data_IF_881449703228
#
_entry.id   IF_881449703228
#
_cell.length_a   1.000
_cell.length_b   1.000
_cell.length_c   1.000
_cell.angle_alpha   90.00
_cell.angle_beta   90.00
_cell.angle_gamma   90.00
#
_symmetry.space_group_name_H-M   'P 1'
#
loop_
_entity.id
_entity.type
_entity.pdbx_description
1 polymer ?
#
# COMPACT_ATOMS: atom_id res chain seq x y z
N UNK A 1 3.52 -45.46 -28.34
CA UNK A 1 3.30 -44.86 -26.81
C UNK A 1 4.70 -44.01 -26.61
N UNK A 2 5.46 -43.69 -27.47
CA UNK A 2 6.75 -42.31 -27.45
C UNK A 2 6.80 -41.31 -28.16
N UNK A 3 5.80 -41.44 -29.43
CA UNK A 3 6.18 -40.62 -30.58
C UNK A 3 4.55 -39.95 -30.70
N UNK A 4 3.51 -39.80 -29.54
CA UNK A 4 2.59 -38.96 -29.77
C UNK A 4 2.70 -38.01 -28.08
N UNK A 5 3.84 -38.34 -27.25
CA UNK A 5 4.23 -37.18 -26.28
C UNK A 5 4.81 -35.85 -26.64
N UNK A 6 5.61 -36.48 -28.40
CA UNK A 6 6.91 -35.55 -28.53
C UNK A 6 5.93 -33.97 -29.48
N UNK A 7 4.52 -34.41 -29.80
CA UNK A 7 4.03 -33.77 -30.74
C UNK A 7 2.74 -32.60 -30.28
N UNK A 8 3.04 -32.12 -29.02
CA UNK A 8 2.84 -31.11 -27.70
C UNK A 8 3.27 -30.43 -27.75
N UNK A 9 4.33 -30.54 -28.11
CA UNK A 9 5.55 -29.42 -28.03
C UNK A 9 6.05 -28.66 -29.48
N UNK A 10 4.89 -28.86 -29.82
CA UNK A 10 5.42 -28.07 -31.47
C UNK A 10 4.87 -26.25 -30.94
N UNK A 11 5.95 -25.43 -31.77
CA UNK A 11 6.22 -24.61 -31.25
C UNK A 11 5.92 -23.31 -30.50
N UNK A 12 5.70 -22.85 -29.36
CA UNK A 12 5.53 -21.76 -29.08
C UNK A 12 6.99 -20.98 -29.61
N UNK A 13 6.33 -20.38 -30.03
CA UNK A 13 7.58 -18.59 -30.69
C UNK A 13 7.21 -18.43 -29.17
N UNK A 14 8.31 -18.48 -28.31
CA UNK A 14 7.97 -18.08 -26.81
C UNK A 14 8.31 -16.66 -26.22
N UNK A 15 9.51 -16.11 -27.20
CA UNK A 15 10.35 -14.79 -26.59
C UNK A 15 9.34 -13.93 -26.46
N UNK A 16 8.42 -13.07 -27.09
CA UNK A 16 7.42 -12.12 -27.43
C UNK A 16 6.33 -12.21 -26.06
N UNK A 17 5.64 -13.63 -26.09
CA UNK A 17 4.42 -13.55 -24.73
C UNK A 17 4.83 -13.64 -23.39
N UNK A 18 6.33 -14.09 -23.77
CA UNK A 18 7.05 -14.82 -22.48
C UNK A 18 7.56 -13.47 -21.79
N UNK A 19 8.26 -12.40 -22.69
CA UNK A 19 8.35 -11.20 -22.44
C UNK A 19 7.37 -10.43 -21.73
N UNK A 20 6.39 -10.16 -22.36
CA UNK A 20 5.34 -9.32 -22.21
C UNK A 20 4.19 -9.75 -20.59
N UNK A 21 4.15 -11.15 -20.53
CA UNK A 21 3.68 -11.56 -19.14
C UNK A 21 5.11 -12.29 -18.10
N UNK A 22 6.45 -11.52 -18.07
CA UNK A 22 7.08 -11.50 -17.25
C UNK A 22 7.15 -9.92 -16.90
N UNK A 23 7.03 -8.94 -17.99
CA UNK A 23 6.85 -7.54 -17.73
C UNK A 23 5.24 -7.47 -16.86
N UNK A 24 4.26 -7.84 -17.09
CA UNK A 24 3.13 -7.55 -16.32
C UNK A 24 3.24 -8.27 -15.18
N UNK A 25 3.90 -9.31 -14.85
CA UNK A 25 3.59 -9.93 -13.64
C UNK A 25 5.13 -9.14 -12.64
N UNK A 26 6.24 -8.63 -13.11
CA UNK A 26 7.33 -8.21 -12.65
C UNK A 26 6.48 -6.17 -11.84
N UNK A 27 5.53 -5.87 -12.92
CA UNK A 27 4.84 -4.55 -12.99
C UNK A 27 3.63 -4.88 -11.47
N UNK A 28 2.85 -5.85 -12.05
CA UNK A 28 2.26 -6.08 -10.45
C UNK A 28 2.66 -6.62 -9.44
N UNK A 29 4.05 -7.38 -9.54
CA UNK A 29 4.54 -7.58 -8.11
C UNK A 29 5.39 -6.20 -7.24
N UNK A 30 5.86 -5.52 -8.06
CA UNK A 30 6.29 -4.04 -8.03
C UNK A 30 4.79 -3.05 -7.38
N UNK A 31 4.31 -3.16 -7.87
CA UNK A 31 3.15 -2.24 -7.34
C UNK A 31 2.66 -2.08 -6.37
N UNK A 32 2.63 -3.97 -5.97
CA UNK A 32 2.15 -4.69 -4.64
C UNK A 32 3.07 -4.14 -3.57
N UNK A 33 4.37 -4.47 -3.66
CA UNK A 33 5.16 -4.16 -2.82
C UNK A 33 5.36 -2.44 -2.53
N UNK A 34 5.30 -1.85 -3.33
CA UNK A 34 5.61 -0.27 -3.61
C UNK A 34 4.34 0.40 -2.64
N UNK A 35 3.04 0.13 -3.29
CA UNK A 35 2.05 0.36 -2.55
C UNK A 35 1.88 -0.04 -0.92
N UNK A 36 2.09 -0.94 -0.81
CA UNK A 36 2.09 -1.53 0.46
C UNK A 36 3.00 -0.25 1.62
N UNK A 37 4.39 -0.35 1.09
CA UNK A 37 5.28 0.56 1.70
C UNK A 37 4.83 1.87 1.70
N UNK A 38 4.16 2.60 0.47
CA UNK A 38 4.11 3.79 0.45
C UNK A 38 2.86 4.14 1.22
N UNK A 39 1.52 3.34 1.34
CA UNK A 39 0.59 2.98 2.03
C UNK A 39 1.04 2.85 3.60
N UNK A 40 2.23 2.49 3.80
CA UNK A 40 2.08 2.15 5.42
C UNK A 40 3.74 3.48 5.57
N UNK A 41 3.78 3.69 5.15
CA UNK A 41 4.94 5.45 5.23
C UNK A 41 3.71 6.56 5.13
N UNK A 42 2.72 6.84 4.26
CA UNK A 42 1.39 7.65 4.72
C UNK A 42 0.64 7.83 5.89
N UNK A 43 0.27 6.20 5.91
CA UNK A 43 -0.10 6.30 7.22
C UNK A 43 0.86 6.48 8.54
N UNK A 44 1.72 6.77 8.77
CA UNK A 44 2.62 6.45 9.80
C UNK A 44 3.09 8.09 9.83
N UNK A 45 3.30 8.65 8.54
CA UNK A 45 3.22 10.10 8.60
C UNK A 45 2.12 10.58 9.11
N UNK A 46 1.28 10.85 8.29
CA UNK A 46 -0.08 11.20 8.96
C UNK A 46 -0.43 10.90 10.63
N UNK A 47 -0.34 9.55 11.18
CA UNK A 47 -0.31 9.16 12.29
C UNK A 47 0.63 10.29 13.48
N UNK A 48 1.34 10.15 13.01
CA UNK A 48 2.91 10.83 13.77
C UNK A 48 2.39 12.57 13.87
N UNK A 49 2.08 13.02 12.52
CA UNK A 49 1.50 14.58 12.67
C UNK A 49 0.35 15.01 13.43
N UNK A 50 -0.79 13.59 13.03
CA UNK A 50 -1.60 13.83 13.35
C UNK A 50 -2.46 13.94 15.12
N UNK A 51 -0.64 12.86 16.02
CA UNK A 51 -0.90 12.81 17.10
C UNK A 51 -0.08 13.90 17.81
N UNK A 52 1.31 13.91 17.43
CA UNK A 52 2.01 15.73 17.82
C UNK A 52 1.01 17.11 17.91
N UNK A 53 -0.03 17.17 16.69
CA UNK A 53 -0.70 18.18 16.52
C UNK A 53 -2.01 18.24 17.94
N UNK A 54 -2.36 17.06 17.94
CA UNK A 54 -3.68 17.20 19.36
C UNK A 54 -3.04 16.97 20.65
N UNK A 55 -1.40 16.57 20.58
CA UNK A 55 -0.97 16.53 22.03
C UNK A 55 -0.29 17.64 22.46
N UNK A 56 -0.05 18.75 21.58
CA UNK A 56 0.40 19.79 21.51
C UNK A 56 -0.58 21.21 21.78
N UNK A 57 -1.93 20.69 21.45
CA UNK A 57 -3.02 21.30 21.76
C UNK A 57 -3.90 21.14 22.89
N UNK A 58 -3.29 19.35 23.83
CA UNK A 58 -3.93 19.30 24.99
C UNK A 58 -3.81 20.01 25.98
N UNK A 59 -5.34 20.72 26.81
CA UNK A 59 -4.61 21.44 28.16
C UNK A 59 -4.71 20.63 28.94
N UNK A 60 -4.71 19.25 28.99
CA UNK A 60 -4.69 18.06 30.21
C UNK A 60 -3.13 17.92 30.42
N UNK A 61 -2.15 17.65 28.75
CA UNK A 61 -0.34 17.46 29.15
C UNK A 61 0.03 18.38 29.40
N UNK A 62 1.29 18.32 30.53
CA UNK A 62 1.96 19.44 31.47
C UNK A 62 2.85 19.66 29.66
N UNK A 63 3.56 21.01 30.05
CA UNK A 63 4.29 21.62 28.40
C UNK A 63 5.42 20.24 28.20
N UNK A 64 6.37 20.08 29.25
CA UNK A 64 7.34 18.92 29.13
C UNK A 64 6.84 17.71 28.57
N UNK A 65 6.06 17.36 28.80
CA UNK A 65 5.64 15.97 28.27
C UNK A 65 5.14 15.94 26.49
N UNK A 66 4.13 17.35 26.40
CA UNK A 66 4.40 17.81 24.95
C UNK A 66 5.39 17.87 24.12
N UNK A 67 6.16 18.33 24.45
CA UNK A 67 7.65 18.66 23.58
C UNK A 67 8.14 16.72 23.79
N UNK A 68 8.28 16.40 24.72
CA UNK A 68 8.55 14.86 24.60
C UNK A 68 7.64 13.96 23.28
N UNK A 69 6.27 13.99 23.80
CA UNK A 69 5.49 13.08 23.05
C UNK A 69 6.13 13.39 21.07
N UNK A 70 6.07 14.84 21.28
CA UNK A 70 6.52 15.24 19.35
C UNK A 70 7.79 14.22 19.37
N UNK A 71 8.99 14.29 20.08
CA UNK A 71 10.55 13.59 19.78
C UNK A 71 9.91 11.89 19.35
N UNK A 72 9.67 11.98 20.55
CA UNK A 72 9.24 10.30 20.89
C UNK A 72 8.49 9.58 18.97
N UNK A 73 7.72 10.20 18.89
CA UNK A 73 6.71 9.68 17.81
C UNK A 73 7.44 10.12 16.19
N UNK A 74 8.66 10.91 16.35
CA UNK A 74 9.64 11.20 14.99
C UNK A 74 10.13 10.40 14.64
N UNK A 75 11.15 9.54 15.85
CA UNK A 75 12.07 8.39 15.89
C UNK A 75 11.36 7.54 16.05
N UNK A 76 10.14 6.79 16.51
CA UNK A 76 9.48 5.48 16.69
C UNK A 76 8.37 5.75 15.98
N UNK A 77 7.98 6.10 15.29
CA UNK A 77 6.54 6.41 14.72
C UNK A 77 5.74 4.91 14.63
N UNK A 78 6.24 4.05 15.52
CA UNK A 78 5.56 2.81 15.04
C UNK A 78 4.07 2.82 15.95
N UNK A 79 3.18 2.07 14.95
CA UNK A 79 2.15 2.31 15.49
C UNK A 79 1.75 1.51 16.98
N UNK A 80 1.70 2.43 18.01
CA UNK A 80 1.41 1.35 19.29
C UNK A 80 -0.04 1.83 19.35
N UNK A 81 -0.46 -0.09 19.80
CA UNK A 81 -2.03 -0.20 20.30
C UNK A 81 -2.28 0.32 21.83
N UNK A 82 -3.29 0.71 21.86
CA UNK A 82 -3.68 1.13 22.99
C UNK A 82 -3.24 0.51 24.51
N UNK A 83 -3.34 -0.79 24.69
CA UNK A 83 -2.58 -1.73 25.37
C UNK A 83 -0.93 -1.75 25.15
N UNK A 84 -0.24 -1.50 24.30
CA UNK A 84 1.13 -0.94 24.76
C UNK A 84 1.10 0.11 24.96
N UNK A 85 0.32 1.33 25.32
CA UNK A 85 0.16 2.52 25.66
C UNK A 85 0.07 2.70 26.93
N UNK A 86 -0.76 1.55 27.30
CA UNK A 86 -0.86 1.62 28.55
C UNK A 86 -0.26 0.65 29.33
N UNK A 87 1.12 -0.12 28.73
CA UNK A 87 2.08 -0.83 29.64
C UNK A 87 3.18 0.25 29.56
N UNK A 88 3.49 1.52 28.91
CA UNK A 88 4.45 2.32 28.44
C UNK A 88 4.44 3.69 29.79
N UNK A 89 2.85 3.85 29.81
CA UNK A 89 2.26 4.55 30.54
C UNK A 89 1.99 4.85 31.99
N UNK A 90 2.35 3.27 32.43
CA UNK A 90 2.03 3.27 34.14
C UNK A 90 2.66 4.21 35.36
N UNK A 91 3.65 4.72 34.75
CA UNK A 91 4.29 5.42 35.98
C UNK A 91 4.03 6.76 36.01
N UNK A 92 2.56 7.43 35.11
CA UNK A 92 2.33 8.87 34.74
C UNK A 92 0.54 8.85 35.49
N UNK A 93 0.73 9.48 36.03
CA UNK A 93 -1.00 9.98 36.50
C UNK A 93 -1.56 9.59 35.66
N UNK A 94 -3.19 9.46 35.90
CA UNK A 94 -4.00 8.36 35.10
C UNK A 94 -4.37 9.90 34.00
N UNK A 95 -4.48 10.65 34.40
CA UNK A 95 -4.89 11.88 33.59
C UNK A 95 -4.22 12.24 32.75
N UNK A 96 -2.86 11.58 32.79
CA UNK A 96 -2.31 12.23 31.31
C UNK A 96 -2.37 10.49 30.50
N UNK A 97 -2.64 9.72 30.87
CA UNK A 97 -2.76 8.23 30.27
C UNK A 97 -3.80 8.11 29.88
N UNK A 98 -4.79 8.57 30.32
CA UNK A 98 -6.11 8.42 29.25
C UNK A 98 -6.01 9.36 28.39
N UNK A 99 -5.80 10.93 28.91
CA UNK A 99 -5.27 12.13 27.60
C UNK A 99 -4.97 11.09 26.56
N UNK A 100 -3.53 10.56 26.56
CA UNK A 100 -3.25 9.95 25.60
C UNK A 100 -3.18 9.17 24.70
N UNK A 101 -4.11 8.16 25.35
CA UNK A 101 -4.97 6.99 24.59
C UNK A 101 -6.25 7.51 24.37
N UNK A 102 -6.71 9.15 24.22
CA UNK A 102 -7.54 9.35 23.53
C UNK A 102 -7.13 10.44 22.61
N UNK A 103 -5.92 10.68 22.42
CA UNK A 103 -5.34 11.49 21.60
C UNK A 103 -5.38 10.00 20.43
N UNK A 104 -4.25 9.23 20.75
CA UNK A 104 -4.34 8.04 19.99
C UNK A 104 -5.15 7.21 19.16
N UNK A 105 -6.37 7.08 19.99
CA UNK A 105 -7.65 6.77 19.39
C UNK A 105 -8.43 7.56 18.56
N UNK A 106 -7.84 8.86 18.16
CA UNK A 106 -9.02 9.85 17.69
C UNK A 106 -7.43 9.69 16.68
N UNK A 107 -6.27 10.06 16.38
CA UNK A 107 -4.97 10.15 15.35
C UNK A 107 -5.19 8.76 14.39
N UNK A 108 -5.51 7.48 14.97
CA UNK A 108 -5.30 6.44 13.91
C UNK A 108 -6.70 5.95 12.75
N UNK A 109 -7.79 6.72 13.56
CA UNK A 109 -8.82 6.65 12.17
C UNK A 109 -8.46 7.67 11.05
N UNK A 110 -7.65 9.01 11.53
CA UNK A 110 -7.22 9.63 10.39
C UNK A 110 -6.11 9.42 9.15
N UNK A 111 -5.40 8.68 10.79
CA UNK A 111 -4.31 7.61 9.35
C UNK A 111 -4.76 6.56 8.61
N UNK A 112 -5.17 6.17 8.74
CA UNK A 112 -6.11 4.72 8.11
C UNK A 112 -7.11 5.62 6.90
N UNK A 113 -7.46 6.65 7.26
CA UNK A 113 -8.11 7.25 6.17
C UNK A 113 -7.86 7.83 5.37
N UNK A 114 -6.23 8.36 5.50
CA UNK A 114 -5.41 9.05 4.27
C UNK A 114 -4.48 7.80 3.96
N UNK A 115 -4.22 7.03 4.35
CA UNK A 115 -3.63 5.89 3.76
C UNK A 115 -4.44 4.98 2.87
N UNK A 116 -5.67 4.86 3.33
CA UNK A 116 -6.99 4.21 2.29
C UNK A 116 -6.80 5.19 0.57
N UNK A 117 -6.77 6.33 0.91
CA UNK A 117 -6.55 7.33 -0.45
C UNK A 117 -5.13 6.45 -1.80
N UNK A 118 -4.07 6.15 -1.41
CA UNK A 118 -3.36 5.45 -1.98
C UNK A 118 -4.36 4.39 -2.67
N UNK A 119 -4.66 3.57 -2.53
CA UNK A 119 -5.39 2.42 -3.34
C UNK A 119 -6.42 3.00 -3.84
N UNK A 120 -7.40 3.75 -3.50
CA UNK A 120 -7.66 4.20 -4.20
C UNK A 120 -7.92 5.38 -5.42
N UNK A 121 -6.98 5.98 -5.07
CA UNK A 121 -6.06 6.63 -5.90
C UNK A 121 -5.74 6.05 -7.49
N UNK A 122 -4.57 4.76 -7.03
CA UNK A 122 -4.34 3.71 -7.86
C UNK A 122 -5.44 2.98 -8.95
N UNK A 123 -6.55 2.72 -8.01
CA UNK A 123 -7.38 2.33 -8.60
C UNK A 123 -8.37 3.26 -9.46
N UNK A 124 -8.60 4.31 -9.60
CA UNK A 124 -8.87 5.18 -10.46
C UNK A 124 -8.19 5.51 -11.71
N UNK A 125 -6.25 5.61 -11.31
CA UNK A 125 -6.10 5.68 -12.45
C UNK A 125 -5.57 4.57 -13.23
N UNK A 126 -5.86 3.54 -12.88
CA UNK A 126 -6.27 2.36 -13.64
C UNK A 126 -7.13 2.16 -14.24
N UNK A 127 -8.28 2.60 -13.63
CA UNK A 127 -10.25 2.42 -14.90
C UNK A 127 -9.88 3.80 -15.65
N UNK A 128 -8.75 4.80 -15.62
CA UNK A 128 -8.64 5.60 -16.34
C UNK A 128 -8.07 4.85 -17.85
N UNK A 129 -6.73 4.37 -17.25
CA UNK A 129 -6.00 4.19 -18.50
C UNK A 129 -6.85 2.48 -18.85
N UNK A 130 -7.32 2.00 -18.49
CA UNK A 130 -8.29 0.66 -19.23
C UNK A 130 -9.10 1.86 -20.18
N UNK A 131 -10.47 2.74 -20.38
CA UNK A 131 -10.24 3.92 -20.79
C UNK A 131 -10.02 4.14 -21.91
N UNK A 132 -8.68 4.83 -21.63
CA UNK A 132 -7.89 4.46 -22.92
C UNK A 132 -7.48 3.70 -23.90
N UNK A 133 -6.88 2.87 -23.27
CA UNK A 133 -7.15 1.56 -23.88
C UNK A 133 -7.88 0.71 -25.10
N UNK A 134 -8.98 1.22 -24.59
CA UNK A 134 -10.70 0.77 -25.46
C UNK A 134 -10.64 1.66 -26.74
N UNK A 135 -10.00 2.89 -26.48
CA UNK A 135 -9.86 3.49 -27.42
C UNK A 135 -8.71 3.26 -28.59
N UNK A 136 -7.55 2.74 -28.17
CA UNK A 136 -6.64 1.63 -29.31
C UNK A 136 -7.34 0.85 -30.09
N UNK A 137 -7.23 1.09 -31.70
CA UNK A 137 -7.97 -0.14 -32.97
C UNK A 137 -7.00 -1.48 -31.92
N UNK A 138 -7.85 -2.18 -32.51
CA UNK A 138 -7.16 -3.66 -32.33
C UNK A 138 -5.87 -4.26 -33.45
N UNK A 139 -4.61 -4.00 -32.89
CA UNK A 139 -4.08 -4.64 -33.58
C UNK A 139 -4.30 -5.59 -34.83
N UNK A 140 -4.28 -5.96 -35.66
CA UNK A 140 -4.96 -6.96 -36.70
C UNK A 140 -4.12 -8.65 -36.18
N UNK A 141 -5.18 -9.52 -35.88
CA UNK A 141 -4.85 -10.91 -35.51
C UNK A 141 -3.74 -11.27 -36.70
N UNK A 142 -2.36 -11.57 -37.02
CA UNK A 142 -1.80 -12.07 -37.38
C UNK A 142 -2.30 -13.73 -37.54
N UNK A 143 -3.29 -14.56 -37.98
CA UNK A 143 -3.48 -15.46 -37.85
C UNK A 143 -2.26 -16.23 -39.43
N UNK A 144 -1.58 -17.16 -38.81
CA UNK A 144 -0.74 -17.44 -39.70
C UNK A 144 -1.31 -18.68 -40.14
N UNK A 145 -1.39 -18.37 -41.75
CA UNK A 145 -1.80 -18.61 -42.62
C UNK A 145 -2.21 -20.38 -42.70
N UNK A 146 -3.90 -20.71 -42.52
CA UNK A 146 -3.71 -22.39 -43.53
C UNK A 146 -3.81 -22.44 -44.47
N UNK A 147 -2.43 -23.30 -45.13
CA UNK A 147 -2.81 -24.00 -46.25
C UNK A 147 -2.81 -25.44 -46.43
N UNK A 148 -3.45 -26.47 -46.31
CA UNK A 148 -3.28 -27.37 -46.97
C UNK A 148 -4.13 -27.36 -48.13
N UNK A 149 -3.63 -28.43 -49.37
CA UNK A 149 -2.71 -29.61 -49.50
C UNK A 149 -2.17 -29.41 -51.03
N UNK A 150 -0.95 -30.29 -50.99
CA UNK A 150 -1.13 -31.31 -52.08
C UNK A 150 -0.21 -32.66 -51.96
#
# INVERSE_FOLDING_TARGET
MSQLNDYTLAPISDERVSEAAGTNSAAGSFGLSFGLAFGGAILLATLSIAFTSMAQSSTVLPPADQQHVAQVLEDDAEVMSNTQLEELLVDQPQEIQDEIIRINTDARPLALQLALLVPILAGLLGLLNSFRMIRIPEAPSTASGGTAPD
#
